data_IF_578824144879
#
_entry.id   IF_578824144879
#
_cell.length_a   1.000
_cell.length_b   1.000
_cell.length_c   1.000
_cell.angle_alpha   90.00
_cell.angle_beta   90.00
_cell.angle_gamma   90.00
#
_symmetry.space_group_name_H-M   'P 1'
#
loop_
_entity.id
_entity.type
_entity.pdbx_description
1 polymer ?
#
# COMPACT_ATOMS: atom_id res chain seq x y z
N UNK A 1 8.11 -38.62 54.25
CA UNK A 1 7.75 -37.43 53.89
C UNK A 1 7.49 -36.83 52.24
N UNK A 2 6.33 -36.29 51.90
CA UNK A 2 6.09 -36.34 50.58
C UNK A 2 6.80 -35.20 49.92
N UNK A 3 6.65 -35.47 48.31
CA UNK A 3 7.74 -34.37 47.85
C UNK A 3 6.75 -33.79 47.18
N UNK A 4 6.18 -32.46 48.02
CA UNK A 4 5.22 -31.56 47.47
C UNK A 4 6.17 -30.32 46.55
N UNK A 5 7.26 -30.62 46.26
CA UNK A 5 7.85 -29.20 45.42
C UNK A 5 8.71 -29.31 44.39
N UNK A 6 7.98 -30.41 43.59
CA UNK A 6 8.61 -30.49 41.94
C UNK A 6 7.78 -30.18 40.89
N UNK A 7 6.14 -29.81 41.49
CA UNK A 7 4.99 -29.70 40.50
C UNK A 7 5.09 -28.09 40.45
N UNK A 8 5.78 -27.19 41.61
CA UNK A 8 5.15 -25.77 41.31
C UNK A 8 6.34 -25.22 40.74
N UNK A 9 7.94 -25.53 40.01
CA UNK A 9 8.23 -25.16 39.38
C UNK A 9 8.14 -25.96 37.60
N UNK A 10 7.67 -26.61 37.48
CA UNK A 10 6.49 -27.45 36.06
C UNK A 10 5.59 -26.53 35.45
N UNK A 11 4.65 -26.00 36.69
CA UNK A 11 3.85 -24.59 36.06
C UNK A 11 4.34 -23.46 35.89
N UNK A 12 5.12 -23.26 36.62
CA UNK A 12 5.89 -22.08 36.38
C UNK A 12 6.94 -21.57 35.06
N UNK A 13 7.12 -22.56 34.51
CA UNK A 13 8.09 -22.89 33.28
C UNK A 13 6.61 -23.00 32.14
N UNK A 14 5.35 -23.52 32.26
CA UNK A 14 4.43 -23.80 31.63
C UNK A 14 3.73 -21.81 31.32
N UNK A 15 3.58 -21.21 32.16
CA UNK A 15 3.36 -19.88 32.08
C UNK A 15 4.21 -18.93 31.81
N UNK A 16 5.18 -19.35 31.15
CA UNK A 16 6.52 -18.12 30.92
C UNK A 16 6.87 -18.43 29.40
N UNK A 17 6.06 -19.16 28.61
CA UNK A 17 6.50 -19.32 26.85
C UNK A 17 4.99 -19.13 26.28
N UNK A 18 4.60 -17.65 25.14
CA UNK A 18 5.41 -16.99 24.51
C UNK A 18 5.26 -15.68 24.75
N UNK A 19 5.20 -14.87 25.84
CA UNK A 19 5.70 -12.95 25.76
C UNK A 19 6.39 -12.67 24.86
N UNK A 20 7.20 -13.81 24.19
CA UNK A 20 8.12 -13.32 23.05
C UNK A 20 7.81 -13.78 21.56
N UNK A 21 6.69 -13.94 21.99
CA UNK A 21 5.68 -14.30 20.18
C UNK A 21 4.81 -13.46 20.00
N UNK A 22 4.08 -12.33 21.10
CA UNK A 22 3.72 -10.73 20.44
C UNK A 22 4.13 -10.14 19.65
N UNK A 23 4.18 -10.49 18.36
CA UNK A 23 4.67 -9.72 17.55
C UNK A 23 4.23 -8.36 16.99
N UNK A 24 4.82 -7.00 17.74
CA UNK A 24 4.53 -5.96 17.54
C UNK A 24 3.95 -5.33 16.45
N UNK A 25 2.53 -6.04 16.20
CA UNK A 25 2.08 -5.32 14.99
C UNK A 25 1.73 -3.66 15.16
N UNK A 26 2.98 -3.50 14.27
CA UNK A 26 3.26 -1.96 14.39
C UNK A 26 1.85 -1.26 13.29
N UNK A 27 0.84 -0.71 13.60
CA UNK A 27 -0.19 0.17 12.76
C UNK A 27 0.38 0.28 11.34
N UNK A 28 -0.22 -0.67 10.50
CA UNK A 28 0.26 -0.71 9.24
C UNK A 28 0.40 0.53 7.96
N UNK A 29 -0.53 1.60 8.79
CA UNK A 29 -0.82 2.58 8.43
C UNK A 29 0.64 3.21 7.53
N UNK A 30 0.43 2.95 5.89
CA UNK A 30 0.99 3.78 5.13
C UNK A 30 1.21 4.74 5.07
N UNK A 31 2.58 5.49 4.95
CA UNK A 31 2.36 7.22 5.03
C UNK A 31 2.67 7.45 3.46
N UNK A 32 1.80 8.74 3.12
CA UNK A 32 1.85 9.08 1.81
C UNK A 32 1.93 10.67 1.59
N UNK A 33 2.80 10.87 1.46
CA UNK A 33 2.74 12.49 0.89
C UNK A 33 2.81 13.14 -0.64
N UNK A 34 1.84 13.81 -0.84
CA UNK A 34 1.61 14.59 -1.70
C UNK A 34 1.79 15.84 -2.03
N UNK A 35 2.24 16.39 -3.73
CA UNK A 35 2.76 17.47 -3.27
C UNK A 35 2.34 17.21 -5.07
N UNK A 36 1.11 18.15 -4.99
CA UNK A 36 0.36 18.83 -6.73
C UNK A 36 0.90 19.74 -7.24
N UNK A 37 1.31 20.11 -8.40
CA UNK A 37 1.31 20.99 -8.79
C UNK A 37 0.10 21.33 -9.75
N UNK A 38 -0.68 22.13 -9.90
CA UNK A 38 -1.58 22.26 -11.46
C UNK A 38 -1.63 23.26 -12.04
N UNK A 39 -2.06 23.86 -12.85
CA UNK A 39 -2.18 24.85 -13.89
C UNK A 39 -3.88 24.33 -14.89
N UNK A 40 -4.74 25.47 -14.40
CA UNK A 40 -5.79 25.20 -15.94
C UNK A 40 -5.45 26.35 -17.00
N UNK A 41 -5.59 26.34 -17.97
CA UNK A 41 -5.61 27.04 -19.20
C UNK A 41 -7.16 27.03 -19.54
N UNK A 42 -7.86 28.41 -18.92
CA UNK A 42 -9.15 29.04 -19.43
C UNK A 42 -9.56 28.89 -21.07
N UNK A 43 -9.19 29.33 -21.72
CA UNK A 43 -8.85 29.19 -23.38
C UNK A 43 -9.36 27.93 -23.71
N UNK A 44 -8.17 26.75 -23.33
CA UNK A 44 -8.73 25.87 -23.88
C UNK A 44 -8.91 24.15 -23.12
N UNK A 45 -9.29 25.14 -21.85
CA UNK A 45 -9.68 24.70 -20.59
C UNK A 45 -9.12 22.73 -20.35
N UNK A 46 -8.10 23.27 -20.46
CA UNK A 46 -6.81 21.90 -20.21
C UNK A 46 -6.52 22.25 -18.89
N UNK A 47 -6.88 20.88 -18.37
CA UNK A 47 -5.65 21.01 -16.82
C UNK A 47 -4.69 20.24 -17.05
N UNK A 48 -3.52 20.90 -16.85
CA UNK A 48 -1.79 20.36 -16.45
C UNK A 48 -1.40 20.38 -14.92
N UNK A 49 -0.87 19.28 -14.75
CA UNK A 49 -0.20 18.92 -13.38
C UNK A 49 0.82 18.01 -13.07
N UNK A 50 1.58 18.04 -12.22
CA UNK A 50 2.90 17.64 -11.77
C UNK A 50 2.72 17.03 -10.47
N UNK A 51 2.44 15.73 -10.10
CA UNK A 51 2.94 15.40 -8.82
C UNK A 51 4.16 14.86 -8.61
N UNK A 52 4.46 15.00 -6.90
CA UNK A 52 5.31 13.96 -6.44
C UNK A 52 5.11 13.52 -5.63
N UNK A 53 4.97 12.10 -5.05
CA UNK A 53 4.54 11.23 -4.39
C UNK A 53 5.81 10.97 -3.27
N UNK A 54 5.95 11.07 -1.86
CA UNK A 54 6.38 10.53 -0.81
C UNK A 54 5.77 9.18 -0.52
N UNK A 55 6.30 7.91 -0.30
CA UNK A 55 5.62 6.94 0.16
C UNK A 55 5.93 6.00 1.04
N UNK A 56 5.72 6.08 2.22
CA UNK A 56 6.55 4.85 3.62
C UNK A 56 5.93 3.93 3.48
N UNK A 57 6.66 3.16 3.30
CA UNK A 57 6.24 1.42 3.44
C UNK A 57 6.55 1.44 4.84
N UNK A 58 5.60 0.86 5.81
CA UNK A 58 5.64 0.68 7.09
C UNK A 58 5.18 -0.77 7.59
N UNK A 59 5.55 -1.57 6.35
CA UNK A 59 4.89 -3.26 6.04
C UNK A 59 6.23 -3.68 6.21
N UNK A 60 6.21 -5.15 7.20
CA UNK A 60 7.14 -6.27 7.31
C UNK A 60 7.82 -6.60 5.79
N UNK A 61 7.00 -6.45 4.98
CA UNK A 61 7.07 -7.14 3.82
C UNK A 61 7.30 -6.30 2.74
N UNK A 62 8.32 -6.59 1.75
CA UNK A 62 8.64 -6.10 0.33
C UNK A 62 7.59 -5.32 -0.45
N UNK A 63 7.58 -4.13 -1.02
CA UNK A 63 6.47 -3.41 -1.68
C UNK A 63 7.21 -3.85 -3.35
N UNK A 64 6.83 -3.99 -3.94
CA UNK A 64 7.23 -4.27 -5.66
C UNK A 64 6.40 -3.74 -6.67
N UNK A 65 5.62 -3.16 -6.31
CA UNK A 65 4.51 -2.21 -7.39
C UNK A 65 3.22 -1.68 -6.06
N UNK A 66 3.35 -0.17 -7.20
CA UNK A 66 2.42 0.52 -6.94
C UNK A 66 1.74 1.14 -7.51
N UNK A 67 -0.07 0.90 -7.50
CA UNK A 67 -0.96 1.20 -8.89
C UNK A 67 -1.33 2.63 -7.91
N UNK A 68 -2.13 3.22 -9.26
CA UNK A 68 -2.42 4.77 -9.58
C UNK A 68 -3.85 4.74 -10.50
N UNK A 69 -4.51 5.52 -9.65
CA UNK A 69 -5.74 5.66 -10.61
C UNK A 69 -5.50 6.90 -11.62
N UNK A 70 -5.02 7.01 -12.31
CA UNK A 70 -4.88 8.06 -13.61
C UNK A 70 -6.04 7.78 -14.76
N UNK A 71 -7.42 7.46 -13.98
CA UNK A 71 -8.38 7.64 -15.21
C UNK A 71 -8.58 8.41 -16.65
N UNK A 72 -8.43 9.55 -16.16
CA UNK A 72 -8.77 10.80 -17.11
C UNK A 72 -7.45 10.58 -17.95
N UNK A 73 -6.55 10.29 -17.71
CA UNK A 73 -5.54 10.41 -18.89
C UNK A 73 -5.50 8.60 -19.31
N UNK A 74 -6.03 8.20 -19.17
CA UNK A 74 -6.59 6.43 -19.70
C UNK A 74 -7.10 7.41 -21.37
N UNK A 75 -8.04 8.43 -21.28
CA UNK A 75 -8.78 9.27 -22.48
C UNK A 75 -8.05 9.98 -23.20
N UNK A 76 -6.77 10.23 -22.94
CA UNK A 76 -5.96 10.92 -23.63
C UNK A 76 -5.69 10.52 -24.99
N UNK A 77 -5.58 11.12 -26.21
CA UNK A 77 -4.58 10.43 -27.43
C UNK A 77 -3.06 9.74 -26.94
N UNK A 78 -3.02 8.77 -27.51
CA UNK A 78 -1.59 7.68 -27.43
C UNK A 78 -1.83 7.01 -25.66
N UNK A 79 -2.53 7.28 -25.65
CA UNK A 79 -2.61 6.41 -23.77
C UNK A 79 -3.06 4.76 -23.88
N UNK A 80 -2.88 4.08 -23.34
CA UNK A 80 -3.20 2.27 -23.19
C UNK A 80 -4.65 2.11 -24.19
N UNK A 81 -5.69 2.98 -22.97
CA UNK A 81 -6.90 2.84 -23.81
C UNK A 81 -7.30 3.50 -24.98
N UNK A 82 -6.48 4.68 -25.41
CA UNK A 82 -6.44 4.97 -26.98
C UNK A 82 -5.97 3.83 -27.66
N UNK A 83 -4.70 3.57 -27.78
CA UNK A 83 -4.17 2.44 -28.24
C UNK A 83 -5.04 1.15 -28.20
N UNK A 84 -5.98 0.74 -27.47
CA UNK A 84 -6.65 -0.46 -26.99
C UNK A 84 -8.27 -0.20 -28.38
N UNK A 85 -8.70 0.87 -28.22
CA UNK A 85 -9.57 1.48 -28.80
C UNK A 85 -9.88 1.40 -30.64
N UNK A 86 -8.69 2.42 -30.92
CA UNK A 86 -8.04 1.98 -31.84
C UNK A 86 -7.61 0.26 -32.74
N UNK A 87 -7.13 -0.59 -31.75
CA UNK A 87 -6.68 -1.61 -32.18
C UNK A 87 -8.16 -2.75 -32.62
N UNK A 88 -9.07 -2.45 -31.49
CA UNK A 88 -10.44 -2.78 -31.31
C UNK A 88 -11.71 -2.25 -32.18
N UNK A 89 -11.50 -1.24 -32.51
CA UNK A 89 -12.67 -0.68 -33.02
C UNK A 89 -13.19 -1.29 -34.78
N UNK A 90 -13.45 -2.38 -34.43
CA UNK A 90 -13.74 -3.02 -35.58
C UNK A 90 -15.29 -2.48 -35.80
N UNK A 91 -15.84 -1.55 -35.26
CA UNK A 91 -17.19 -1.32 -35.84
C UNK A 91 -17.38 -0.46 -37.07
N UNK A 92 -18.13 -1.22 -38.05
CA UNK A 92 -18.63 -1.23 -39.18
C UNK A 92 -18.68 0.31 -39.58
#
# INVERSE_FOLDING_TARGET
MKPRAVWGIAIALLVAAPAAAQERHHPFQQGVEYRIEASQDDDTHVLTGRARLRYTNRSPDTLDRLYFHQYLNAFRPNSAWAAYDLRFDDRT
#
